data_IF_420049466400
#
_entry.id   IF_420049466400
#
_cell.length_a   1.000
_cell.length_b   1.000
_cell.length_c   1.000
_cell.angle_alpha   90.00
_cell.angle_beta   90.00
_cell.angle_gamma   90.00
#
_symmetry.space_group_name_H-M   'P 1'
#
loop_
_entity.id
_entity.type
_entity.pdbx_description
1 polymer ?
#
# COMPACT_ATOMS: atom_id res chain seq x y z
N UNK A 1 -31.79 15.05 -30.90
CA UNK A 1 -32.20 13.99 -29.95
C UNK A 1 -31.04 12.53 -30.25
N UNK A 2 -29.94 13.00 -29.45
CA UNK A 2 -28.70 11.57 -29.16
C UNK A 2 -28.88 11.39 -27.72
N UNK A 3 -29.12 10.24 -27.58
CA UNK A 3 -28.86 9.77 -26.21
C UNK A 3 -27.78 9.14 -25.52
N UNK A 4 -28.34 9.68 -23.94
CA UNK A 4 -27.35 9.30 -23.15
C UNK A 4 -26.89 7.98 -23.22
N UNK A 5 -25.70 7.92 -23.35
CA UNK A 5 -25.14 6.09 -23.14
C UNK A 5 -24.85 6.32 -21.57
N UNK A 6 -25.55 5.74 -20.60
CA UNK A 6 -25.20 4.87 -19.58
C UNK A 6 -23.70 4.01 -19.37
N UNK A 7 -22.97 4.65 -18.31
CA UNK A 7 -21.61 4.14 -18.21
C UNK A 7 -22.17 3.25 -17.57
N UNK A 8 -21.93 1.84 -17.40
CA UNK A 8 -21.89 0.94 -16.91
C UNK A 8 -20.90 0.38 -16.03
N UNK A 9 -21.10 0.11 -14.69
CA UNK A 9 -19.84 0.19 -13.75
C UNK A 9 -19.43 -1.51 -13.73
N UNK A 10 -18.47 -1.88 -13.79
CA UNK A 10 -18.44 -3.16 -13.79
C UNK A 10 -18.15 -3.79 -12.42
N UNK A 11 -19.24 -4.56 -11.87
CA UNK A 11 -19.30 -5.49 -10.73
C UNK A 11 -18.18 -6.39 -10.66
N UNK A 12 -17.23 -6.19 -9.55
CA UNK A 12 -16.97 -7.37 -9.44
C UNK A 12 -15.69 -7.29 -8.36
N UNK A 13 -16.08 -7.10 -6.89
CA UNK A 13 -15.08 -7.76 -5.86
C UNK A 13 -16.25 -8.94 -5.30
N UNK A 14 -16.93 -10.28 -5.32
CA UNK A 14 -17.02 -11.03 -4.77
C UNK A 14 -15.82 -12.14 -4.61
N UNK A 15 -15.04 -12.37 -3.84
CA UNK A 15 -14.59 -13.66 -3.36
C UNK A 15 -12.68 -13.55 -2.85
N UNK A 16 -12.81 -12.26 -1.73
CA UNK A 16 -11.94 -13.43 -1.08
C UNK A 16 -12.25 -13.42 0.65
N UNK A 17 -12.40 -14.91 0.59
CA UNK A 17 -12.73 -15.38 1.78
C UNK A 17 -11.68 -16.54 1.86
N UNK A 18 -10.86 -16.32 3.26
CA UNK A 18 -10.08 -17.41 3.32
C UNK A 18 -8.42 -16.77 3.68
N UNK A 19 -7.99 -16.45 4.63
CA UNK A 19 -6.75 -15.88 5.42
C UNK A 19 -7.01 -16.82 6.86
N UNK A 20 -6.14 -17.75 6.81
CA UNK A 20 -6.56 -18.55 8.53
C UNK A 20 -5.01 -17.79 9.59
N UNK A 21 -5.52 -17.57 10.42
CA UNK A 21 -4.08 -17.81 11.58
C UNK A 21 -3.29 -17.07 11.68
N UNK A 22 -3.16 -15.50 12.02
CA UNK A 22 -2.07 -14.82 12.24
C UNK A 22 -1.69 -15.09 14.29
N UNK A 23 -0.83 -15.24 14.55
CA UNK A 23 -1.07 -15.83 16.09
C UNK A 23 -0.12 -13.64 17.30
N UNK A 24 -0.87 -13.67 17.94
CA UNK A 24 -0.59 -12.93 19.07
C UNK A 24 0.61 -11.97 18.94
N UNK A 25 0.14 -10.68 18.09
CA UNK A 25 0.76 -9.67 18.72
C UNK A 25 -0.35 -8.24 19.24
N UNK A 26 -0.86 -7.82 20.39
CA UNK A 26 -1.60 -7.48 21.35
C UNK A 26 -2.17 -6.30 20.44
N UNK A 27 -3.33 -6.40 19.70
CA UNK A 27 -4.30 -5.75 19.08
C UNK A 27 -5.32 -4.99 20.22
N UNK A 28 -4.61 -3.63 20.26
CA UNK A 28 -5.32 -2.54 21.33
C UNK A 28 -6.35 -2.38 20.76
N UNK A 29 -7.89 -3.08 21.52
CA UNK A 29 -8.71 -2.86 21.01
C UNK A 29 -9.13 -1.12 21.32
N UNK A 30 -9.62 -1.17 20.11
CA UNK A 30 -10.69 0.55 20.11
C UNK A 30 -10.95 0.98 21.52
N UNK A 31 -11.18 1.92 21.83
CA UNK A 31 -12.42 2.27 23.05
C UNK A 31 -13.76 2.42 22.56
N UNK A 32 -14.88 1.71 22.84
CA UNK A 32 -16.06 1.34 21.81
C UNK A 32 -16.78 2.23 21.19
N UNK A 33 -16.06 3.40 21.63
CA UNK A 33 -16.82 4.85 21.02
C UNK A 33 -16.48 5.31 19.79
N UNK A 34 -15.52 4.96 19.62
CA UNK A 34 -14.84 5.52 18.24
C UNK A 34 -15.41 5.72 17.23
N UNK A 35 -16.29 4.51 16.23
CA UNK A 35 -17.30 4.55 15.51
C UNK A 35 -18.08 5.86 16.02
N UNK A 36 -18.84 5.77 17.08
CA UNK A 36 -19.67 6.86 17.16
C UNK A 36 -19.14 8.42 17.29
N UNK A 37 -17.81 8.59 17.78
CA UNK A 37 -17.07 9.69 17.88
C UNK A 37 -17.08 10.15 15.78
N UNK A 38 -16.57 8.95 15.14
CA UNK A 38 -16.74 9.54 13.58
C UNK A 38 -18.20 9.64 13.03
N UNK A 39 -19.00 9.03 13.65
CA UNK A 39 -20.74 9.23 13.14
C UNK A 39 -20.94 10.72 13.26
N UNK A 40 -20.42 10.97 14.31
CA UNK A 40 -21.19 12.03 15.25
C UNK A 40 -20.33 13.26 14.55
N UNK A 41 -18.62 13.35 13.68
CA UNK A 41 -18.09 14.44 12.66
C UNK A 41 -19.28 14.58 11.58
N UNK A 42 -20.26 13.97 11.30
CA UNK A 42 -20.82 14.11 10.22
C UNK A 42 -21.76 15.62 10.22
N UNK A 43 -22.10 15.64 11.90
CA UNK A 43 -23.17 16.83 11.80
C UNK A 43 -24.45 16.45 11.61
N UNK A 44 -25.58 17.20 12.08
CA UNK A 44 -26.63 17.36 12.08
C UNK A 44 -27.59 17.58 10.41
N UNK A 45 -26.63 17.64 9.61
CA UNK A 45 -27.10 17.51 8.35
C UNK A 45 -27.50 15.99 7.80
N UNK A 46 -26.98 15.28 8.28
CA UNK A 46 -27.03 13.57 8.23
C UNK A 46 -27.46 12.72 8.12
N UNK A 47 -29.26 13.56 8.22
CA UNK A 47 -30.38 13.05 8.24
C UNK A 47 -30.39 10.93 8.39
N UNK A 48 -31.32 10.90 8.74
CA UNK A 48 -31.57 9.64 8.38
C UNK A 48 -31.84 8.92 7.21
N UNK A 49 -31.94 9.87 5.78
CA UNK A 49 -31.69 9.27 4.83
C UNK A 49 -30.22 9.05 4.42
N UNK A 50 -29.56 9.98 4.64
CA UNK A 50 -28.28 9.78 4.49
C UNK A 50 -27.51 8.94 4.70
N UNK A 51 -27.55 7.91 6.11
CA UNK A 51 -27.26 7.17 6.90
C UNK A 51 -28.06 5.69 6.11
N UNK A 52 -29.17 5.83 5.40
CA UNK A 52 -29.74 4.82 4.44
C UNK A 52 -28.60 4.53 2.97
N UNK A 53 -27.81 5.66 2.52
CA UNK A 53 -27.14 5.58 1.28
C UNK A 53 -25.70 5.01 1.62
N UNK A 54 -25.24 4.97 2.84
CA UNK A 54 -24.09 4.69 2.87
C UNK A 54 -24.30 3.17 4.00
N UNK A 55 -25.19 2.08 3.42
CA UNK A 55 -26.09 1.07 4.28
C UNK A 55 -25.38 0.06 5.03
N UNK A 56 -25.46 0.15 6.09
CA UNK A 56 -24.98 -0.78 7.29
C UNK A 56 -23.79 -0.93 7.49
N UNK A 57 -22.57 -0.96 6.60
CA UNK A 57 -21.11 -1.16 6.33
C UNK A 57 -20.08 -0.04 6.89
N UNK A 58 -20.42 1.26 6.77
CA UNK A 58 -19.63 2.56 7.21
C UNK A 58 -19.56 2.41 9.09
N UNK A 59 -20.43 1.77 9.99
CA UNK A 59 -20.22 1.60 11.39
C UNK A 59 -19.23 0.38 11.42
N UNK A 60 -19.57 -0.57 10.91
CA UNK A 60 -18.21 -2.04 10.83
C UNK A 60 -17.13 -1.71 10.76
N UNK A 61 -16.78 -0.61 9.42
CA UNK A 61 -15.61 -0.27 8.86
C UNK A 61 -14.86 0.67 9.59
N UNK A 62 -15.65 1.95 10.31
CA UNK A 62 -15.40 2.13 11.21
C UNK A 62 -14.74 1.88 12.64
N UNK A 63 -15.59 0.66 13.24
CA UNK A 63 -14.71 -0.10 14.56
C UNK A 63 -13.59 -1.30 13.87
N UNK A 64 -13.81 -1.65 12.14
CA UNK A 64 -12.63 -2.00 12.53
C UNK A 64 -11.52 -1.19 12.21
N UNK A 65 -11.71 -0.33 11.45
CA UNK A 65 -10.68 0.74 11.13
C UNK A 65 -9.93 1.48 12.59
N UNK A 66 -10.88 1.33 13.80
CA UNK A 66 -10.92 1.56 14.92
C UNK A 66 -9.73 0.40 15.42
N UNK A 67 -10.05 -0.71 15.56
CA UNK A 67 -9.69 -1.87 15.91
C UNK A 67 -8.09 -1.97 15.05
N UNK A 68 -8.04 -1.72 14.07
CA UNK A 68 -6.25 -1.22 13.69
C UNK A 68 -5.32 -0.12 14.16
N UNK A 69 -4.18 -0.08 14.44
CA UNK A 69 -3.16 1.32 14.71
C UNK A 69 -3.84 2.29 14.17
N UNK A 70 -4.06 2.87 15.28
CA UNK A 70 -4.31 4.86 14.77
C UNK A 70 -3.27 5.70 14.69
N UNK A 71 -2.38 5.08 15.06
CA UNK A 71 -0.85 6.29 15.34
C UNK A 71 -0.44 6.45 13.87
N UNK A 72 0.35 7.45 13.68
CA UNK A 72 1.08 7.69 12.95
C UNK A 72 1.75 6.55 12.03
N UNK A 73 2.77 6.29 13.03
CA UNK A 73 3.30 5.45 12.87
C UNK A 73 3.42 3.82 13.20
N UNK A 74 2.26 3.37 13.17
CA UNK A 74 1.64 2.39 13.06
C UNK A 74 2.03 1.65 12.12
N UNK A 75 2.44 0.13 12.04
CA UNK A 75 2.17 -0.78 10.60
C UNK A 75 1.51 -1.09 9.54
N UNK A 76 0.19 -0.83 10.25
CA UNK A 76 -0.86 -1.01 9.55
C UNK A 76 -0.70 0.18 8.56
N UNK A 77 -0.29 1.54 8.82
CA UNK A 77 -0.78 2.50 8.11
C UNK A 77 1.07 3.08 7.45
N UNK A 78 1.77 2.34 7.97
CA UNK A 78 3.34 2.82 7.50
C UNK A 78 3.74 1.85 6.19
N UNK A 79 3.20 0.74 6.25
CA UNK A 79 3.83 -0.24 5.69
C UNK A 79 3.35 -0.13 4.38
N UNK A 80 1.82 -0.14 4.55
CA UNK A 80 1.02 -0.18 3.06
C UNK A 80 1.48 1.20 1.78
N UNK A 81 1.91 2.04 3.06
CA UNK A 81 2.91 3.29 2.45
C UNK A 81 3.88 3.09 1.45
N UNK A 82 4.87 2.75 2.19
CA UNK A 82 6.07 2.56 2.10
C UNK A 82 5.88 1.63 0.74
N UNK A 83 5.35 0.44 0.73
CA UNK A 83 5.35 -0.50 -0.23
C UNK A 83 4.64 -0.10 -1.25
N UNK A 84 3.67 1.08 -1.16
CA UNK A 84 2.85 1.64 -2.33
C UNK A 84 3.90 3.22 -2.57
N UNK A 85 4.93 3.54 -2.33
CA UNK A 85 6.32 4.46 -2.49
C UNK A 85 7.11 3.59 -3.76
N UNK A 86 7.17 5.01 -4.35
CA UNK A 86 7.71 4.53 -5.66
C UNK A 86 9.04 4.16 -5.88
N UNK A 87 10.20 4.30 -4.80
CA UNK A 87 10.96 3.52 -4.57
C UNK A 87 11.95 2.18 -4.26
N UNK A 88 10.84 2.39 -2.86
CA UNK A 88 10.73 1.21 -2.23
C UNK A 88 10.22 0.27 -3.31
N UNK A 89 9.19 0.19 -3.73
CA UNK A 89 8.34 -0.81 -3.90
C UNK A 89 9.62 -1.32 -5.10
N UNK A 90 10.34 -0.56 -6.23
CA UNK A 90 11.56 -0.94 -7.33
C UNK A 90 12.60 -1.57 -6.49
N UNK A 91 13.09 -1.32 -4.85
CA UNK A 91 13.94 -1.59 -3.91
C UNK A 91 13.46 -3.26 -3.75
N UNK A 92 12.14 -3.52 -3.38
CA UNK A 92 11.30 -4.44 -3.02
C UNK A 92 11.47 -5.41 -4.36
N UNK A 93 11.30 -5.18 -5.51
CA UNK A 93 11.22 -6.10 -6.75
C UNK A 93 12.61 -6.22 -7.23
N UNK A 94 13.65 -5.66 -7.10
CA UNK A 94 14.64 -6.04 -7.28
C UNK A 94 15.73 -7.02 -6.21
N UNK A 95 15.31 -6.78 -5.43
CA UNK A 95 15.28 -7.79 -4.10
C UNK A 95 14.94 -8.88 -3.71
N UNK A 96 13.69 -9.07 -4.83
CA UNK A 96 12.97 -10.34 -4.76
C UNK A 96 13.71 -11.64 -5.65
N UNK A 97 14.74 -10.51 -6.88
CA UNK A 97 15.82 -11.54 -7.71
C UNK A 97 16.66 -12.11 -6.88
N UNK A 98 16.84 -11.83 -5.79
CA UNK A 98 18.14 -12.28 -5.07
C UNK A 98 19.33 -11.12 -3.59
N UNK A 99 19.66 -11.08 -3.61
CA UNK A 99 20.62 -10.08 -2.70
C UNK A 99 21.42 -9.43 -3.59
N UNK A 100 21.60 -8.11 -3.00
CA UNK A 100 22.42 -7.03 -4.14
C UNK A 100 22.93 -5.84 -3.37
N UNK A 101 24.14 -5.48 -4.18
CA UNK A 101 24.37 -4.24 -3.13
C UNK A 101 24.01 -2.86 -3.82
N UNK A 102 24.32 -2.16 -2.06
CA UNK A 102 23.89 -0.31 -2.36
C UNK A 102 23.81 -0.33 -4.26
N UNK A 103 25.13 0.15 -4.76
CA UNK A 103 25.87 0.43 -5.92
C UNK A 103 24.90 -0.58 -7.20
N UNK A 104 24.58 -1.60 -7.04
CA UNK A 104 23.98 -1.92 -7.94
C UNK A 104 22.71 -1.97 -7.99
N UNK A 105 22.07 -1.84 -7.07
CA UNK A 105 20.21 -1.71 -6.58
C UNK A 105 20.46 0.06 -7.36
N UNK A 106 21.21 0.83 -6.90
CA UNK A 106 20.95 2.29 -7.45
C UNK A 106 20.94 2.17 -9.43
N UNK A 107 21.74 1.47 -9.71
CA UNK A 107 22.37 1.14 -11.16
C UNK A 107 21.15 0.51 -11.66
N UNK A 108 20.44 -0.30 -11.12
CA UNK A 108 19.54 -1.21 -11.55
C UNK A 108 17.92 -0.40 -11.83
N UNK A 109 17.78 0.73 -10.45
CA UNK A 109 16.54 1.29 -10.42
C UNK A 109 16.46 2.42 -11.35
N UNK A 110 18.16 2.45 -11.57
CA UNK A 110 18.56 4.09 -12.98
C UNK A 110 18.14 3.11 -14.46
N UNK A 111 17.80 2.09 -14.39
CA UNK A 111 18.16 1.50 -15.61
C UNK A 111 16.05 1.14 -16.06
N UNK A 112 15.86 1.41 -15.11
CA UNK A 112 14.08 0.99 -15.38
C UNK A 112 13.21 1.71 -15.39
N UNK A 113 13.64 3.35 -14.34
CA UNK A 113 12.84 3.96 -13.61
C UNK A 113 12.72 5.42 -15.31
N UNK A 114 11.71 5.59 -15.19
CA UNK A 114 12.07 7.13 -16.45
C UNK A 114 11.87 7.76 -15.34
N UNK A 115 12.14 8.65 -14.62
CA UNK A 115 12.42 9.72 -13.81
C UNK A 115 13.75 9.66 -13.18
N UNK A 116 14.60 9.15 -14.04
CA UNK A 116 15.76 9.21 -13.51
C UNK A 116 16.69 8.28 -12.29
N UNK A 117 17.84 8.19 -12.16
CA UNK A 117 18.61 7.45 -11.10
C UNK A 117 18.33 8.01 -9.72
N UNK A 118 17.96 7.07 -8.77
CA UNK A 118 17.45 7.45 -7.31
C UNK A 118 18.54 7.80 -6.89
N UNK A 119 19.03 8.84 -5.98
CA UNK A 119 19.99 9.50 -5.44
C UNK A 119 20.46 8.50 -4.11
N UNK A 120 21.75 8.53 -3.88
CA UNK A 120 22.22 7.42 -2.88
C UNK A 120 21.45 8.37 -1.56
N UNK A 121 21.34 8.74 -1.22
CA UNK A 121 20.83 9.77 0.31
C UNK A 121 19.28 8.86 0.63
N UNK A 122 18.69 8.81 -0.95
CA UNK A 122 16.87 8.75 -1.04
C UNK A 122 17.39 6.95 -0.89
N UNK A 123 17.99 6.21 -1.92
CA UNK A 123 18.19 4.86 -1.50
C UNK A 123 18.93 4.18 -0.39
N UNK A 124 19.61 4.90 0.78
CA UNK A 124 20.03 4.39 2.09
C UNK A 124 18.61 4.69 3.19
N UNK A 125 17.61 5.66 2.91
CA UNK A 125 16.79 6.37 3.28
C UNK A 125 15.48 5.35 3.34
N UNK A 126 15.12 4.52 2.01
CA UNK A 126 14.17 3.70 1.91
C UNK A 126 14.62 2.12 2.62
N UNK A 127 16.15 1.41 1.99
CA UNK A 127 16.83 0.48 2.73
C UNK A 127 16.33 0.54 4.15
N UNK A 128 17.03 2.05 4.62
CA UNK A 128 16.47 1.83 6.41
C UNK A 128 15.23 2.02 6.96
N UNK A 129 14.29 2.50 6.15
CA UNK A 129 13.11 2.26 6.33
C UNK A 129 12.60 0.84 6.29
N UNK A 130 12.91 -0.02 5.15
CA UNK A 130 12.90 -1.54 5.10
C UNK A 130 13.28 -2.54 5.78
N UNK A 131 14.36 -2.13 6.42
CA UNK A 131 15.18 -2.62 7.77
C UNK A 131 14.46 -2.63 8.80
N UNK A 132 13.95 -1.19 9.13
CA UNK A 132 13.06 -1.27 10.37
C UNK A 132 12.08 -1.89 10.04
N UNK A 133 11.37 -2.06 9.66
CA UNK A 133 10.20 -2.78 9.12
C UNK A 133 10.24 -4.37 8.92
N UNK A 134 11.74 -4.89 9.38
CA UNK A 134 12.16 -5.77 9.15
C UNK A 134 11.74 -6.68 7.66
N UNK A 135 11.49 -5.57 6.75
CA UNK A 135 11.06 -5.96 5.28
C UNK A 135 12.39 -6.59 4.28
N UNK A 136 13.57 -6.17 5.34
CA UNK A 136 14.84 -5.87 4.53
C UNK A 136 15.84 -6.38 5.52
N UNK A 137 16.83 -7.55 4.99
CA UNK A 137 17.92 -7.79 5.88
C UNK A 137 19.15 -7.25 5.78
N UNK A 138 20.34 -6.80 6.23
CA UNK A 138 21.37 -6.02 5.95
C UNK A 138 22.74 -6.70 6.02
N UNK A 139 23.18 -7.47 5.37
CA UNK A 139 24.17 -8.30 5.89
C UNK A 139 25.80 -7.55 5.32
N UNK A 140 26.59 -7.83 6.42
CA UNK A 140 27.76 -7.54 6.56
C UNK A 140 28.80 -8.64 6.40
N UNK A 141 29.59 -8.99 5.30
CA UNK A 141 30.27 -9.93 4.60
C UNK A 141 31.94 -9.36 5.22
N UNK A 142 32.29 -9.68 6.00
CA UNK A 142 33.40 -9.67 6.49
C UNK A 142 34.72 -10.30 5.64
N UNK A 143 34.94 -9.30 4.40
CA UNK A 143 36.02 -9.72 3.54
C UNK A 143 36.90 -8.83 3.43
N UNK A 144 37.99 -8.44 2.44
CA UNK A 144 38.80 -7.66 2.19
C UNK A 144 38.64 -6.99 0.71
N UNK A 145 37.73 -6.51 0.22
CA UNK A 145 37.12 -4.87 1.32
C UNK A 145 35.44 -5.35 1.87
N UNK A 146 35.30 -5.08 3.07
CA UNK A 146 34.24 -5.21 3.54
C UNK A 146 32.69 -5.31 2.70
N UNK A 147 32.17 -5.91 2.18
CA UNK A 147 30.78 -6.27 1.29
C UNK A 147 29.16 -6.19 2.17
N UNK A 148 28.66 -5.08 1.98
CA UNK A 148 27.38 -4.71 2.59
C UNK A 148 26.48 -5.18 1.49
N UNK A 149 25.89 -6.20 1.81
CA UNK A 149 24.60 -6.68 0.73
C UNK A 149 22.78 -6.41 1.52
N UNK A 150 21.91 -6.65 0.67
CA UNK A 150 20.69 -6.30 1.03
C UNK A 150 19.83 -8.01 0.52
N UNK A 151 19.08 -8.38 1.12
CA UNK A 151 17.87 -8.93 0.66
C UNK A 151 17.00 -9.33 1.18
N UNK A 152 15.97 -9.95 0.85
CA UNK A 152 14.74 -9.72 1.70
C UNK A 152 14.42 -10.73 2.84
N UNK A 153 13.84 -10.35 3.57
CA UNK A 153 13.33 -11.42 4.94
C UNK A 153 12.28 -12.25 4.53
N UNK A 154 12.18 -12.96 5.25
CA UNK A 154 11.06 -13.81 5.07
C UNK A 154 9.74 -13.41 5.19
N UNK A 155 9.31 -12.22 6.02
CA UNK A 155 7.85 -11.04 6.25
C UNK A 155 8.11 -10.23 5.10
N UNK A 156 9.57 -9.57 4.37
CA UNK A 156 9.93 -9.31 3.01
C UNK A 156 9.38 -9.96 1.96
N UNK A 157 9.35 -11.21 1.91
CA UNK A 157 8.78 -11.96 0.67
C UNK A 157 7.42 -11.91 0.86
N UNK A 158 6.71 -12.13 2.02
CA UNK A 158 5.70 -12.40 2.02
C UNK A 158 4.68 -11.18 2.05
N UNK A 159 5.30 -9.85 2.42
CA UNK A 159 4.85 -8.33 1.54
C UNK A 159 4.44 -8.21 0.35
N UNK A 160 5.93 -8.65 -0.17
CA UNK A 160 6.20 -8.76 -1.87
C UNK A 160 5.32 -9.41 -2.50
N UNK A 161 5.07 -10.12 -2.08
CA UNK A 161 3.59 -11.69 -2.52
C UNK A 161 2.17 -10.72 -2.70
N UNK A 162 1.67 -9.85 -1.26
CA UNK A 162 0.75 -9.20 -1.55
C UNK A 162 0.92 -7.74 -2.11
N UNK A 163 2.15 -7.00 -2.22
CA UNK A 163 2.13 -6.11 -3.38
C UNK A 163 2.36 -6.32 -4.68
N UNK A 164 2.16 -7.48 -5.13
CA UNK A 164 2.31 -8.03 -6.23
C UNK A 164 0.70 -8.49 -6.75
N UNK A 165 0.21 -8.73 -6.23
CA UNK A 165 -1.46 -9.26 -6.39
C UNK A 165 -2.11 -7.51 -6.53
N UNK A 166 -1.72 -6.87 -5.78
CA UNK A 166 -1.96 -5.31 -6.27
C UNK A 166 -1.31 -4.66 -7.51
N UNK A 167 -0.45 -4.88 -8.05
CA UNK A 167 0.94 -4.70 -9.16
C UNK A 167 -0.65 -5.55 -10.27
N UNK A 168 -0.64 -6.87 -10.13
CA UNK A 168 -1.61 -7.56 -10.95
C UNK A 168 -2.59 -6.98 -11.54
N UNK A 169 -3.48 -6.89 -10.22
CA UNK A 169 -4.42 -6.29 -10.45
C UNK A 169 -4.45 -4.64 -10.76
N UNK A 170 -3.37 -3.78 -10.77
CA UNK A 170 -3.87 -1.88 -11.73
C UNK A 170 -2.98 -2.67 -12.89
N UNK A 171 -2.51 -3.55 -13.21
CA UNK A 171 -2.08 -4.11 -14.89
C UNK A 171 -3.43 -4.07 -15.97
N UNK A 172 -4.18 -4.92 -15.17
CA UNK A 172 -5.51 -5.05 -15.76
C UNK A 172 -6.45 -4.25 -15.37
N UNK A 173 -6.52 -3.31 -14.30
CA UNK A 173 -7.49 -1.88 -14.44
C UNK A 173 -6.87 -0.73 -15.21
N UNK A 174 -5.73 -1.01 -15.78
CA UNK A 174 -4.91 0.42 -16.29
C UNK A 174 -5.63 0.93 -17.47
N UNK A 175 -6.75 0.47 -18.48
CA UNK A 175 -6.86 0.82 -19.53
C UNK A 175 -8.58 1.74 -18.89
N UNK A 176 -9.20 1.30 -17.80
CA UNK A 176 -10.39 2.16 -16.79
C UNK A 176 -9.46 3.19 -16.14
N UNK A 177 -8.82 2.95 -15.27
CA UNK A 177 -7.89 4.05 -14.62
C UNK A 177 -7.68 5.09 -15.68
N UNK A 178 -7.12 4.75 -16.98
CA UNK A 178 -6.77 5.75 -18.02
C UNK A 178 -8.07 6.47 -17.93
N UNK A 179 -9.02 5.96 -18.65
CA UNK A 179 -10.16 6.61 -19.29
C UNK A 179 -10.88 7.51 -17.97
N UNK A 180 -10.80 6.96 -16.89
CA UNK A 180 -11.23 8.20 -15.83
C UNK A 180 -10.68 9.28 -15.86
N UNK A 181 -9.14 9.25 -15.79
CA UNK A 181 -8.38 10.28 -15.73
C UNK A 181 -8.48 11.46 -17.07
N UNK A 182 -8.66 10.79 -18.26
CA UNK A 182 -9.57 11.67 -18.88
C UNK A 182 -10.89 12.62 -18.96
N UNK A 183 -11.48 11.45 -18.46
CA UNK A 183 -12.72 12.20 -18.44
C UNK A 183 -12.95 13.08 -16.88
N UNK A 184 -11.99 12.86 -16.19
CA UNK A 184 -11.45 13.58 -14.77
C UNK A 184 -11.55 15.09 -15.65
N UNK A 185 -10.09 15.14 -16.55
CA UNK A 185 -9.13 16.33 -17.01
C UNK A 185 -10.27 17.16 -18.03
N UNK A 186 -11.38 16.48 -18.71
CA UNK A 186 -11.81 17.10 -19.61
C UNK A 186 -13.11 17.83 -18.92
N UNK A 187 -13.55 17.58 -17.45
CA UNK A 187 -14.43 18.39 -16.57
C UNK A 187 -13.95 19.52 -15.80
N UNK A 188 -12.72 19.59 -15.96
CA UNK A 188 -11.40 20.43 -15.03
C UNK A 188 -11.13 21.46 -15.96
N UNK A 189 -10.85 21.19 -17.27
CA UNK A 189 -10.28 22.35 -18.64
C UNK A 189 -11.35 22.88 -18.82
#
# INVERSE_FOLDING_TARGET
MASVSEVAVPAGVAGMAGAPGAAAGGVRSAPLDAADRALAALGPGHGPAARRRHGGNLRALLDAMAAHGRERDDPVRTVPALLGDRWSSLVMNLLAGGMLRHGELRRLIGAVSSEGQISQRMLTLKLRLLERDGLVAREVTVDTPPRVEYALTALGAEAHAHYLALLRWTEQATPAIRAARAAFDERQG
#
